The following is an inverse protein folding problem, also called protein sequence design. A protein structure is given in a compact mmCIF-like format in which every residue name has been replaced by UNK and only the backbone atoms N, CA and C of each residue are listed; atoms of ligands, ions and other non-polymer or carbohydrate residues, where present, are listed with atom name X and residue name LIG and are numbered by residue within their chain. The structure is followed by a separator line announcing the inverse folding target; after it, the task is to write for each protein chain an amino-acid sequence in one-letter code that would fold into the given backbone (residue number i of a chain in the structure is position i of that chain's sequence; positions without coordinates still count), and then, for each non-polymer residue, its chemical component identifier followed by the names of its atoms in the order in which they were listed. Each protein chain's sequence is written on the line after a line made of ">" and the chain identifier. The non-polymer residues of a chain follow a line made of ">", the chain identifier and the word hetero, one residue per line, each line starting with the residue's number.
data_IF_180565196335
#
_entry.id   IF_180565196335
#
_cell.length_a   1.000
_cell.length_b   1.000
_cell.length_c   1.000
_cell.angle_alpha   90.00
_cell.angle_beta   90.00
_cell.angle_gamma   90.00
#
_symmetry.space_group_name_H-M   'P 1'
#
loop_
_entity.id
_entity.type
_entity.pdbx_description
1 polymer ?
#
# COMPACT_ATOMS: atom_id res chain seq x y z
N UNK A 1 -16.84 -81.29 -11.95
CA UNK A 1 -17.09 -80.27 -11.39
C UNK A 1 -16.06 -79.42 -11.31
N UNK A 2 -16.27 -78.39 -11.70
CA UNK A 2 -17.02 -77.16 -11.56
C UNK A 2 -16.78 -76.87 -9.79
N UNK A 3 -16.54 -75.43 -9.64
CA UNK A 3 -16.36 -74.13 -9.80
C UNK A 3 -17.13 -73.47 -8.70
N UNK A 4 -17.11 -72.13 -8.62
CA UNK A 4 -15.68 -71.12 -8.55
C UNK A 4 -14.96 -70.93 -7.28
N UNK A 5 -15.00 -70.16 -6.30
CA UNK A 5 -14.87 -68.54 -6.83
C UNK A 5 -14.18 -68.17 -5.44
N UNK A 6 -14.10 -67.08 -4.91
CA UNK A 6 -13.03 -65.56 -4.44
C UNK A 6 -13.63 -65.38 -2.80
N UNK A 7 -12.41 -64.82 -2.29
CA UNK A 7 -12.48 -63.63 -1.47
C UNK A 7 -11.38 -63.75 -0.42
N UNK A 8 -10.46 -63.57 -0.96
CA UNK A 8 -9.90 -62.18 -0.24
C UNK A 8 -9.79 -61.12 1.08
N UNK A 9 -8.74 -60.45 1.41
CA UNK A 9 -8.92 -60.17 3.01
C UNK A 9 -7.15 -59.94 3.30
N UNK A 10 -6.17 -58.81 3.35
CA UNK A 10 -4.82 -59.03 3.65
C UNK A 10 -4.95 -57.31 4.71
N UNK A 11 -3.92 -57.87 5.05
CA UNK A 11 -3.28 -56.59 5.82
C UNK A 11 -4.03 -56.56 7.84
N UNK A 12 -3.59 -55.53 8.43
CA UNK A 12 -2.94 -55.91 9.81
C UNK A 12 -3.24 -55.01 11.15
N UNK A 13 -2.12 -55.31 11.85
CA UNK A 13 -2.32 -55.12 12.98
C UNK A 13 -2.96 -53.60 13.51
N UNK A 14 -4.16 -53.09 14.62
CA UNK A 14 -4.43 -51.84 14.44
C UNK A 14 -3.61 -51.05 15.41
N UNK A 15 -2.87 -50.51 15.02
CA UNK A 15 -1.86 -49.55 15.64
C UNK A 15 -2.70 -48.62 16.39
N UNK A 16 -3.21 -48.11 17.38
CA UNK A 16 -3.78 -47.39 18.16
C UNK A 16 -3.51 -46.10 18.21
N UNK A 17 -3.03 -45.20 17.17
CA UNK A 17 -2.75 -43.80 17.18
C UNK A 17 -4.23 -42.53 17.77
N UNK A 18 -3.59 -42.39 19.13
CA UNK A 18 -4.61 -41.29 19.71
C UNK A 18 -4.07 -40.04 18.28
N UNK A 19 -5.08 -39.12 18.00
CA UNK A 19 -4.52 -38.18 16.66
C UNK A 19 -4.54 -37.46 17.76
N UNK A 20 -3.11 -36.86 17.57
CA UNK A 20 -2.89 -35.66 18.35
C UNK A 20 -2.96 -34.38 18.00
N UNK A 21 -3.61 -33.56 18.91
CA UNK A 21 -4.64 -32.20 19.25
C UNK A 21 -3.35 -31.40 18.64
N UNK A 22 -3.24 -30.56 17.64
CA UNK A 22 -2.25 -29.30 16.93
C UNK A 22 -2.24 -28.53 17.97
N UNK A 23 -0.78 -28.00 18.32
CA UNK A 23 -0.93 -27.24 19.14
C UNK A 23 -2.10 -25.49 18.85
N UNK A 24 -2.22 -25.01 19.51
CA UNK A 24 -3.34 -24.18 19.52
C UNK A 24 -2.58 -22.95 18.56
N UNK A 25 -3.19 -22.36 17.51
CA UNK A 25 -2.24 -21.82 16.77
C UNK A 25 -2.35 -20.18 17.54
N UNK A 26 -1.42 -19.94 17.80
CA UNK A 26 -1.32 -18.71 18.37
C UNK A 26 -1.99 -17.29 17.22
N UNK A 27 -3.27 -17.62 17.31
CA UNK A 27 -3.99 -16.14 16.50
C UNK A 27 -3.46 -14.81 17.40
N UNK A 28 -1.94 -14.30 16.23
CA UNK A 28 -1.69 -13.22 16.87
C UNK A 28 -2.94 -12.19 16.51
N UNK A 29 -3.71 -11.19 17.28
CA UNK A 29 -4.81 -10.53 17.11
C UNK A 29 -3.85 -9.42 16.30
N UNK A 30 -4.58 -10.18 15.20
CA UNK A 30 -4.28 -8.65 14.00
C UNK A 30 -5.19 -8.35 13.92
N UNK A 31 -5.31 -6.59 15.23
CA UNK A 31 -6.29 -5.75 15.07
C UNK A 31 -6.57 -4.98 13.71
N UNK A 32 -7.51 -5.81 13.24
CA UNK A 32 -8.38 -5.11 12.28
C UNK A 32 -8.25 -3.76 11.88
N UNK A 33 -7.66 -2.64 11.87
CA UNK A 33 -7.34 -1.75 12.34
C UNK A 33 -8.27 -1.09 10.67
N UNK A 34 -9.05 -0.37 11.21
CA UNK A 34 -10.37 -0.11 10.13
C UNK A 34 -10.22 1.45 9.85
N UNK A 35 -9.09 1.46 9.46
CA UNK A 35 -8.81 2.66 9.27
C UNK A 35 -9.48 3.21 8.08
N UNK A 36 -10.61 3.58 8.27
CA UNK A 36 -11.18 4.36 6.81
C UNK A 36 -10.24 5.89 6.04
N UNK A 37 -9.98 5.51 5.43
CA UNK A 37 -9.00 6.87 4.28
C UNK A 37 -9.99 7.94 4.34
N UNK A 38 -8.95 9.39 5.09
CA UNK A 38 -9.77 10.40 5.45
C UNK A 38 -9.55 11.52 4.17
N UNK A 39 -10.55 12.14 4.12
CA UNK A 39 -10.76 12.99 3.13
C UNK A 39 -10.68 14.47 3.34
N UNK A 40 -9.56 14.72 3.05
CA UNK A 40 -8.71 16.08 3.40
C UNK A 40 -9.90 17.46 3.29
N UNK A 41 -9.56 18.09 4.48
CA UNK A 41 -10.15 19.41 4.43
C UNK A 41 -9.42 20.39 4.39
N UNK A 42 -9.42 21.92 4.45
CA UNK A 42 -9.34 22.92 4.09
C UNK A 42 -8.94 23.01 5.67
N UNK A 43 -6.70 23.48 5.83
CA UNK A 43 -6.59 23.65 7.18
C UNK A 43 -6.09 22.15 8.51
N UNK A 44 -6.71 21.58 7.81
CA UNK A 44 -6.33 19.66 8.36
C UNK A 44 -5.30 18.68 7.71
N UNK A 45 -4.50 20.07 7.22
CA UNK A 45 -3.65 19.14 6.21
C UNK A 45 -2.67 17.77 6.77
N UNK A 46 -2.13 18.35 8.23
CA UNK A 46 -0.83 18.03 8.92
C UNK A 46 -1.66 16.45 9.66
N UNK A 47 -2.87 16.82 10.43
CA UNK A 47 -3.63 15.69 10.88
C UNK A 47 -4.11 14.62 9.81
N UNK A 48 -4.36 15.26 8.42
CA UNK A 48 -4.37 14.39 7.13
C UNK A 48 -3.48 13.45 6.98
N UNK A 49 -1.95 14.60 6.63
CA UNK A 49 -0.93 13.33 6.60
C UNK A 49 -0.41 12.69 7.24
N UNK A 50 -0.45 12.60 8.63
CA UNK A 50 -0.68 11.83 9.57
C UNK A 50 -0.87 11.15 9.55
N UNK A 51 -2.57 11.13 9.56
CA UNK A 51 -3.62 9.57 8.99
C UNK A 51 -3.48 8.97 7.79
N UNK A 52 -2.78 9.77 6.35
CA UNK A 52 -2.39 9.07 6.01
C UNK A 52 -1.27 7.95 5.42
N UNK A 53 -0.46 8.52 6.53
CA UNK A 53 1.16 8.12 6.75
C UNK A 53 0.73 6.72 7.71
N UNK A 54 -0.43 6.84 8.35
CA UNK A 54 -0.98 5.65 9.25
C UNK A 54 -1.21 4.82 8.44
N UNK A 55 -2.14 5.56 7.57
CA UNK A 55 -3.32 4.24 7.33
C UNK A 55 -2.14 3.56 6.03
N UNK A 56 -1.66 4.18 4.82
CA UNK A 56 -0.45 3.66 4.07
C UNK A 56 0.23 2.80 4.84
N UNK A 57 0.92 3.24 5.69
CA UNK A 57 2.50 1.86 6.53
C UNK A 57 1.08 1.06 6.96
N UNK A 58 0.55 1.04 7.22
CA UNK A 58 -0.62 -0.28 7.35
C UNK A 58 -1.30 -1.18 6.85
N UNK A 59 -1.57 -0.59 5.58
CA UNK A 59 -2.31 -1.44 4.06
C UNK A 59 -1.41 -1.01 3.31
N UNK A 60 -0.38 -0.59 3.13
CA UNK A 60 0.87 -1.48 1.46
C UNK A 60 1.82 -0.03 1.55
N UNK A 61 2.87 -0.20 2.89
CA UNK A 61 4.06 0.19 3.19
C UNK A 61 4.49 0.80 1.60
N UNK A 62 5.00 -0.41 0.97
CA UNK A 62 5.12 -0.35 -0.35
C UNK A 62 5.09 1.08 -1.73
N UNK A 63 3.69 1.39 -1.39
CA UNK A 63 3.16 2.36 -1.71
C UNK A 63 3.41 4.07 -0.72
N UNK A 64 3.55 4.17 0.35
CA UNK A 64 4.61 4.81 1.44
C UNK A 64 5.35 5.22 0.95
N UNK A 65 6.19 4.50 1.02
CA UNK A 65 8.07 4.61 0.39
C UNK A 65 7.97 4.88 -1.28
N UNK A 66 7.11 4.82 -1.77
CA UNK A 66 6.98 5.62 -3.18
C UNK A 66 6.09 7.35 -3.16
N UNK A 67 5.43 7.05 -1.99
CA UNK A 67 4.90 9.04 -1.64
C UNK A 67 5.97 9.54 -0.99
N UNK A 68 6.45 9.17 -0.45
CA UNK A 68 7.99 10.13 0.43
C UNK A 68 9.01 9.93 -0.63
N UNK A 69 9.88 8.90 -1.01
CA UNK A 69 11.04 8.95 -1.80
C UNK A 69 10.84 9.50 -3.49
N UNK A 70 9.32 9.15 -3.58
CA UNK A 70 9.24 8.99 -5.68
C UNK A 70 9.33 8.00 -5.82
N UNK A 71 9.48 7.43 -7.01
CA UNK A 71 9.30 5.98 -7.81
C UNK A 71 10.77 5.31 -7.65
N UNK A 72 11.64 4.33 -7.99
CA UNK A 72 12.50 4.19 -8.85
C UNK A 72 12.65 4.44 -10.02
N UNK A 73 14.27 4.06 -10.73
CA UNK A 73 14.39 4.53 -11.86
C UNK A 73 13.30 4.52 -13.22
N UNK A 74 12.46 5.03 -13.58
CA UNK A 74 11.70 5.07 -14.74
C UNK A 74 12.40 5.39 -15.76
N UNK A 75 12.46 5.01 -16.69
CA UNK A 75 12.99 4.46 -17.69
C UNK A 75 12.54 6.06 -18.83
N UNK A 76 13.30 6.95 -19.22
CA UNK A 76 12.92 8.39 -19.59
C UNK A 76 14.34 8.57 -20.84
N UNK A 77 13.61 8.72 -21.43
CA UNK A 77 14.46 9.60 -22.73
C UNK A 77 14.17 11.19 -23.14
N UNK A 78 14.92 11.61 -23.13
CA UNK A 78 14.96 13.41 -23.83
C UNK A 78 14.79 13.39 -25.32
N UNK A 79 13.56 13.63 -26.22
CA UNK A 79 14.30 13.82 -27.55
C UNK A 79 14.75 14.75 -27.85
N UNK A 80 14.60 15.23 -29.29
CA UNK A 80 16.07 15.96 -29.81
C UNK A 80 15.59 17.72 -29.66
N UNK A 81 14.34 17.90 -29.24
CA UNK A 81 13.22 18.92 -29.17
C UNK A 81 13.47 18.88 -27.57
N UNK A 82 13.83 18.14 -26.54
CA UNK A 82 14.44 18.61 -24.98
C UNK A 82 13.06 17.89 -24.99
N UNK A 83 11.93 17.17 -25.31
CA UNK A 83 11.00 16.80 -24.48
C UNK A 83 11.38 14.99 -23.63
N UNK A 84 10.87 15.19 -22.38
CA UNK A 84 11.11 14.18 -21.87
C UNK A 84 10.00 13.02 -22.32
N UNK A 85 10.40 11.45 -22.30
CA UNK A 85 9.50 10.74 -22.98
C UNK A 85 9.56 9.65 -22.19
N UNK A 86 8.33 9.14 -21.30
CA UNK A 86 8.98 7.89 -20.77
C UNK A 86 8.43 6.75 -21.57
N UNK A 87 9.56 5.66 -21.53
CA UNK A 87 9.40 4.60 -22.41
C UNK A 87 8.56 3.32 -21.94
N UNK A 88 8.09 2.21 -22.55
CA UNK A 88 7.72 1.34 -21.54
C UNK A 88 8.69 0.69 -21.49
N UNK A 89 8.37 -0.14 -19.78
CA UNK A 89 8.90 -0.62 -18.89
C UNK A 89 10.04 -1.89 -19.66
N UNK A 90 11.41 -1.77 -19.38
CA UNK A 90 12.22 -2.66 -20.00
C UNK A 90 11.99 -4.03 -18.79
N UNK A 91 11.77 -4.33 -17.46
CA UNK A 91 12.18 -5.15 -16.87
C UNK A 91 10.86 -5.32 -15.83
N UNK A 92 10.32 -6.40 -15.06
CA UNK A 92 9.68 -6.29 -14.21
C UNK A 92 9.65 -5.94 -12.93
N UNK A 93 10.87 -5.08 -12.36
CA UNK A 93 10.97 -4.26 -11.63
C UNK A 93 10.63 -3.26 -12.13
N UNK A 94 10.43 -2.51 -12.84
CA UNK A 94 9.79 -1.28 -13.97
C UNK A 94 8.02 -1.58 -13.89
N UNK A 95 8.08 -2.45 -13.89
CA UNK A 95 6.78 -2.67 -14.50
C UNK A 95 5.89 -2.54 -12.71
N UNK A 96 6.59 -3.18 -11.81
CA UNK A 96 5.98 -3.37 -10.41
C UNK A 96 6.09 -1.90 -9.84
N UNK A 97 7.13 -0.93 -10.05
CA UNK A 97 7.60 0.14 -10.06
C UNK A 97 6.38 1.25 -10.29
N UNK A 98 5.66 1.11 -11.35
CA UNK A 98 4.35 1.71 -11.89
C UNK A 98 3.28 1.48 -11.46
N UNK A 99 3.30 0.23 -11.26
CA UNK A 99 1.97 -0.17 -10.52
C UNK A 99 1.79 0.62 -9.16
N UNK A 100 2.89 0.46 -8.09
CA UNK A 100 2.82 0.80 -6.96
C UNK A 100 3.02 2.53 -6.84
N UNK A 101 3.77 3.04 -8.08
CA UNK A 101 2.89 4.47 -8.06
C UNK A 101 1.70 4.95 -8.52
N UNK A 102 1.16 4.15 -9.76
CA UNK A 102 -0.28 4.62 -10.15
C UNK A 102 -1.09 4.34 -8.66
N UNK A 103 -1.18 3.09 -8.19
CA UNK A 103 -1.91 3.24 -7.03
C UNK A 103 -1.97 3.89 -5.88
N UNK A 104 -0.80 4.17 -5.60
CA UNK A 104 0.11 5.75 -4.43
C UNK A 104 -0.78 7.03 -5.13
N UNK A 105 -0.82 7.32 -6.22
CA UNK A 105 -1.68 8.24 -7.16
C UNK A 105 -3.04 8.25 -6.77
N UNK A 106 -3.85 6.77 -7.07
CA UNK A 106 -4.76 6.88 -6.52
C UNK A 106 -5.60 6.51 -5.20
N UNK A 107 -4.49 6.58 -4.84
CA UNK A 107 -5.31 6.35 -3.31
C UNK A 107 -4.81 7.88 -2.52
N UNK A 108 -3.91 8.99 -3.45
CA UNK A 108 -3.54 9.93 -2.64
C UNK A 108 -4.77 10.88 -3.19
N UNK A 109 -5.08 10.65 -4.40
CA UNK A 109 -6.75 11.76 -5.04
C UNK A 109 -7.82 10.98 -3.99
N UNK A 110 -8.28 9.75 -4.23
CA UNK A 110 -9.22 9.47 -3.06
C UNK A 110 -9.17 10.03 -2.03
N UNK A 111 -8.46 10.95 -1.11
CA UNK A 111 -8.35 10.91 -0.30
C UNK A 111 -8.25 12.79 -0.31
N UNK A 112 -8.42 13.44 -1.69
CA UNK A 112 -8.96 14.52 -1.58
C UNK A 112 -10.45 14.92 -1.80
N UNK A 113 -11.39 16.50 -1.39
CA UNK A 113 -12.42 16.60 -2.07
C UNK A 113 -12.30 16.78 -3.86
N UNK A 114 -13.72 16.62 -4.09
CA UNK A 114 -14.20 16.26 -5.51
C UNK A 114 -13.75 17.67 -6.20
N UNK A 115 -14.06 18.40 -5.73
CA UNK A 115 -14.08 19.94 -6.29
C UNK A 115 -12.38 20.29 -6.71
N UNK A 116 -11.41 19.68 -6.25
CA UNK A 116 -10.11 19.77 -6.77
C UNK A 116 -9.68 18.88 -7.53
N UNK A 117 -10.04 17.93 -7.69
CA UNK A 117 -9.25 16.81 -8.76
C UNK A 117 -8.85 17.23 -9.57
N UNK A 118 -9.66 17.84 -10.48
CA UNK A 118 -9.40 18.40 -11.82
C UNK A 118 -8.24 19.09 -12.14
N UNK A 119 -7.66 19.95 -11.34
CA UNK A 119 -6.48 20.49 -10.79
C UNK A 119 -5.29 19.15 -11.12
N UNK A 120 -5.64 18.36 -10.02
CA UNK A 120 -4.29 17.61 -9.76
C UNK A 120 -3.81 16.19 -11.15
N UNK A 121 -5.17 15.90 -11.29
CA UNK A 121 -5.39 15.00 -12.44
C UNK A 121 -4.44 15.55 -13.62
N UNK A 122 -3.87 16.61 -13.91
CA UNK A 122 -2.99 17.55 -14.74
C UNK A 122 -1.66 17.28 -14.46
N UNK A 123 -0.92 17.23 -13.59
CA UNK A 123 0.52 17.21 -12.87
C UNK A 123 0.66 16.12 -13.20
N UNK A 124 1.90 15.61 -13.50
CA UNK A 124 2.67 14.46 -13.97
C UNK A 124 3.71 13.64 -13.04
N UNK A 125 4.11 14.45 -12.13
CA UNK A 125 4.78 13.89 -10.85
C UNK A 125 3.95 13.58 -9.62
N UNK A 126 4.26 12.49 -8.96
CA UNK A 126 3.73 12.45 -7.50
C UNK A 126 3.94 13.60 -6.50
N UNK A 127 5.06 14.30 -6.81
CA UNK A 127 6.08 15.27 -5.54
C UNK A 127 5.12 16.31 -6.16
N UNK A 128 4.56 16.76 -7.68
CA UNK A 128 4.13 17.80 -8.14
C UNK A 128 2.80 17.69 -7.18
N UNK A 129 2.00 16.85 -7.67
CA UNK A 129 0.36 16.46 -7.08
C UNK A 129 1.09 17.09 -5.46
N UNK A 130 2.02 16.26 -4.50
CA UNK A 130 2.21 16.60 -3.27
C UNK A 130 2.15 17.75 -2.81
N UNK A 131 3.03 18.61 -3.05
CA UNK A 131 3.27 19.83 -2.90
C UNK A 131 2.23 20.22 -2.75
N UNK A 132 1.47 20.72 -4.50
CA UNK A 132 0.52 21.17 -4.53
C UNK A 132 -0.67 21.42 -3.72
N UNK A 133 -0.55 19.99 -2.88
CA UNK A 133 -1.57 19.29 -2.00
C UNK A 133 -1.27 20.37 -0.94
N UNK A 134 0.05 20.02 -0.35
CA UNK A 134 0.89 21.06 0.58
C UNK A 134 0.40 22.25 0.55
N UNK A 135 1.10 23.14 -0.68
CA UNK A 135 0.66 24.46 -0.90
C UNK A 135 -1.08 24.68 -0.71
N UNK A 136 -1.98 24.19 -0.47
CA UNK A 136 -3.11 24.32 -1.30
C UNK A 136 -3.93 24.09 0.26
N UNK A 137 -3.50 23.58 1.22
CA UNK A 137 -4.29 23.13 2.59
C UNK A 137 -3.38 22.84 3.60
N UNK A 138 -2.22 23.17 3.56
CA UNK A 138 -1.23 23.25 4.65
C UNK A 138 -1.30 25.16 4.68
N UNK A 139 -0.17 25.45 5.54
CA UNK A 139 0.07 27.09 6.00
C UNK A 139 -0.61 27.03 7.23
N UNK A 140 -0.61 26.56 7.91
CA UNK A 140 -1.17 26.40 9.79
C UNK A 140 0.29 26.36 10.58
N UNK A 141 0.64 27.01 11.11
CA UNK A 141 2.16 26.82 12.12
C UNK A 141 1.92 26.50 12.95
N UNK A 142 0.58 26.25 13.47
CA UNK A 142 -0.05 24.95 15.06
C UNK A 142 0.08 23.63 14.44
N UNK A 143 0.11 23.33 13.20
CA UNK A 143 -0.31 22.14 12.64
C UNK A 143 0.90 21.49 12.05
N UNK A 144 1.90 22.64 11.82
CA UNK A 144 3.34 21.92 11.55
C UNK A 144 3.92 21.81 13.13
N UNK A 145 3.47 22.19 14.19
CA UNK A 145 4.51 22.25 15.48
C UNK A 145 3.08 20.83 15.54
N UNK A 146 1.89 20.59 15.32
CA UNK A 146 1.55 18.99 15.76
C UNK A 146 2.40 17.83 15.09
N UNK A 147 2.37 18.50 13.89
CA UNK A 147 3.53 17.41 12.72
C UNK A 147 4.76 16.99 13.49
N UNK A 148 5.56 17.83 14.12
CA UNK A 148 6.91 18.09 14.68
C UNK A 148 6.55 16.94 16.22
N UNK A 149 5.80 17.12 16.82
CA UNK A 149 5.45 16.78 17.77
C UNK A 149 5.16 15.33 17.62
N UNK A 150 4.47 15.09 16.70
CA UNK A 150 3.96 13.56 16.74
C UNK A 150 4.93 12.92 16.18
N UNK A 151 5.54 13.38 15.05
CA UNK A 151 7.33 12.47 14.66
C UNK A 151 7.90 12.57 16.25
N UNK A 152 8.37 12.99 17.17
CA UNK A 152 9.16 12.51 17.96
C UNK A 152 8.41 11.65 18.71
N UNK A 153 7.61 11.98 19.21
CA UNK A 153 6.71 10.58 19.46
C UNK A 153 6.25 9.32 19.25
N UNK A 154 7.16 9.31 17.74
CA UNK A 154 7.14 7.72 17.51
C UNK A 154 8.50 7.42 17.26
N UNK A 155 10.07 8.11 17.88
CA UNK A 155 11.13 7.83 17.90
C UNK A 155 11.62 8.09 18.92
N UNK A 156 11.09 8.12 20.24
CA UNK A 156 10.86 8.27 21.99
C UNK A 156 10.78 6.69 22.91
#
# INVERSE_FOLDING_TARGET
>A
MVRDDNHDGDHPETSNTTPAVPPPTQQIPYTVSSIKLHILKKGEYDIWAIKMEHYLSHTDYPIWQVLQNGNGPVSITTDTNGMIKVLPPKTAKEVVAREREKKSWTTLLMALPEDHLAKFYKMADAKEIRESIKSRFGGNDESMKMHNYLLKQQFE
#
